data_IF_555537299190
#
_entry.id   IF_555537299190
#
_cell.length_a   1.000
_cell.length_b   1.000
_cell.length_c   1.000
_cell.angle_alpha   90.00
_cell.angle_beta   90.00
_cell.angle_gamma   90.00
#
_symmetry.space_group_name_H-M   'P 1'
#
loop_
_entity.id
_entity.type
_entity.pdbx_description
1 polymer ?
#
# COMPACT_ATOMS: atom_id res chain seq x y z
N UNK A 1 -34.97 -48.51 6.65
CA UNK A 1 -33.59 -47.51 7.26
C UNK A 1 -33.33 -46.76 5.79
N UNK A 2 -33.44 -45.38 5.81
CA UNK A 2 -33.53 -44.49 4.66
C UNK A 2 -32.35 -44.40 4.23
N UNK A 3 -31.79 -44.85 2.62
CA UNK A 3 -30.87 -44.34 1.74
C UNK A 3 -30.98 -43.05 0.87
N UNK A 4 -31.30 -41.75 1.25
CA UNK A 4 -31.24 -40.88 0.75
C UNK A 4 -30.67 -40.43 0.18
N UNK A 5 -30.97 -39.91 -1.06
CA UNK A 5 -29.91 -39.03 -2.28
C UNK A 5 -28.74 -39.13 -2.43
N UNK A 6 -27.99 -39.93 -3.21
CA UNK A 6 -26.43 -40.49 -4.07
C UNK A 6 -27.00 -39.64 -5.32
N UNK A 7 -27.43 -39.29 -5.94
CA UNK A 7 -28.40 -38.15 -7.11
C UNK A 7 -27.12 -37.00 -6.68
N UNK A 8 -25.86 -36.62 -7.64
CA UNK A 8 -25.21 -35.57 -7.50
C UNK A 8 -25.81 -34.95 -8.67
N UNK A 9 -25.91 -33.70 -8.93
CA UNK A 9 -26.80 -32.95 -10.04
C UNK A 9 -25.23 -33.45 -11.36
N UNK A 10 -24.47 -34.03 -11.37
CA UNK A 10 -23.57 -34.49 -12.28
C UNK A 10 -23.72 -36.42 -12.15
N UNK A 11 -24.15 -36.75 -11.54
CA UNK A 11 -24.58 -38.45 -12.12
C UNK A 11 -23.46 -39.10 -10.74
N UNK A 12 -22.73 -40.44 -11.12
CA UNK A 12 -22.98 -41.69 -10.20
C UNK A 12 -21.33 -41.40 -9.63
N UNK A 13 -20.81 -40.84 -8.23
CA UNK A 13 -19.52 -40.40 -7.47
C UNK A 13 -18.55 -41.18 -7.85
N UNK A 14 -19.25 -42.70 -8.40
CA UNK A 14 -17.90 -44.05 -8.31
C UNK A 14 -16.98 -43.76 -9.80
N UNK A 15 -17.63 -43.53 -10.34
CA UNK A 15 -17.11 -42.94 -11.95
C UNK A 15 -15.88 -41.73 -12.01
N UNK A 16 -16.10 -40.71 -11.10
CA UNK A 16 -15.36 -39.51 -10.74
C UNK A 16 -14.05 -40.12 -10.33
N UNK A 17 -12.68 -40.05 -10.39
CA UNK A 17 -11.10 -40.21 -9.66
C UNK A 17 -11.30 -38.79 -9.06
N UNK A 18 -10.72 -38.33 -7.64
CA UNK A 18 -10.73 -37.34 -7.22
C UNK A 18 -9.74 -36.20 -7.65
N UNK A 19 -8.70 -36.76 -9.02
CA UNK A 19 -8.41 -35.91 -10.18
C UNK A 19 -9.14 -34.59 -10.79
N UNK A 20 -9.92 -35.72 -11.07
CA UNK A 20 -11.12 -35.39 -12.07
C UNK A 20 -12.11 -33.88 -12.05
N UNK A 21 -12.21 -33.79 -10.29
CA UNK A 21 -12.33 -32.41 -9.65
C UNK A 21 -12.14 -31.36 -9.21
N UNK A 22 -10.68 -31.57 -9.06
CA UNK A 22 -9.97 -30.75 -8.84
C UNK A 22 -9.85 -29.59 -9.96
N UNK A 23 -9.57 -27.97 -9.45
CA UNK A 23 -9.68 -27.03 -10.62
C UNK A 23 -7.92 -27.59 -11.09
N UNK A 24 -7.49 -27.55 -11.77
CA UNK A 24 -5.99 -27.29 -12.61
C UNK A 24 -5.33 -26.53 -12.11
N UNK A 25 -4.95 -26.11 -10.92
CA UNK A 25 -4.52 -24.90 -10.32
C UNK A 25 -3.44 -24.41 -11.97
N UNK A 26 -3.93 -22.85 -11.34
CA UNK A 26 -2.58 -22.32 -12.62
C UNK A 26 -1.66 -22.60 -12.19
N UNK A 27 -0.73 -23.26 -12.97
CA UNK A 27 0.93 -23.85 -12.43
C UNK A 27 1.29 -22.20 -13.51
N UNK A 28 1.83 -21.48 -12.34
CA UNK A 28 2.53 -20.15 -12.26
C UNK A 28 3.89 -20.39 -12.83
N UNK A 29 4.30 -20.05 -14.06
CA UNK A 29 5.28 -19.94 -14.72
C UNK A 29 6.61 -19.30 -13.67
N UNK A 30 7.78 -20.30 -13.87
CA UNK A 30 8.88 -19.52 -12.99
C UNK A 30 9.01 -18.35 -12.67
N UNK A 31 9.29 -17.49 -11.65
CA UNK A 31 9.63 -16.30 -11.76
C UNK A 31 10.67 -15.74 -12.91
N UNK A 32 11.30 -16.05 -13.76
CA UNK A 32 12.26 -15.93 -14.63
C UNK A 32 11.49 -15.92 -16.47
N UNK A 33 10.87 -16.71 -16.03
CA UNK A 33 9.78 -16.78 -17.32
C UNK A 33 8.47 -15.88 -17.18
N UNK A 34 7.83 -15.77 -16.04
CA UNK A 34 6.91 -14.41 -16.07
C UNK A 34 7.55 -13.51 -16.55
N UNK A 35 7.06 -12.91 -17.67
CA UNK A 35 6.78 -11.15 -17.48
C UNK A 35 6.12 -10.80 -16.37
N UNK A 36 6.72 -9.45 -15.73
CA UNK A 36 6.14 -8.78 -14.61
C UNK A 36 4.76 -8.39 -15.02
N UNK A 37 3.79 -8.55 -14.37
CA UNK A 37 2.73 -7.87 -14.42
C UNK A 37 2.72 -6.09 -14.50
N UNK A 38 2.18 -5.92 -16.06
CA UNK A 38 2.39 -4.37 -16.33
C UNK A 38 3.58 -3.65 -16.63
N UNK A 39 4.54 -4.30 -16.64
CA UNK A 39 5.87 -3.53 -17.20
C UNK A 39 5.63 -3.30 -18.68
N UNK A 40 4.91 -3.03 -19.32
CA UNK A 40 4.72 -2.26 -20.44
C UNK A 40 5.54 -0.85 -20.41
N UNK A 41 6.46 -0.46 -20.66
CA UNK A 41 6.99 1.04 -20.88
C UNK A 41 5.81 1.74 -21.48
N UNK A 42 5.97 3.04 -21.54
CA UNK A 42 4.40 3.79 -22.53
C UNK A 42 5.01 4.58 -23.22
N UNK A 43 6.58 4.72 -23.26
CA UNK A 43 6.91 5.11 -24.36
C UNK A 43 7.82 4.17 -24.94
N UNK A 44 7.63 2.76 -25.12
CA UNK A 44 8.14 1.88 -25.83
C UNK A 44 7.85 2.40 -27.63
N UNK A 45 8.74 2.62 -28.15
CA UNK A 45 8.88 2.62 -29.66
C UNK A 45 8.05 1.51 -30.45
N UNK A 46 8.15 0.53 -30.03
CA UNK A 46 7.68 -1.17 -30.57
C UNK A 46 6.42 -1.50 -30.03
N UNK A 47 5.66 0.04 -28.56
CA UNK A 47 4.41 -1.31 -28.39
C UNK A 47 3.32 -0.71 -29.57
N UNK A 48 2.04 -1.55 -29.67
CA UNK A 48 1.24 -1.08 -31.12
C UNK A 48 0.54 -0.12 -30.31
N UNK A 49 0.47 0.48 -29.40
CA UNK A 49 -0.94 1.38 -28.53
C UNK A 49 -1.05 2.62 -29.56
N UNK A 50 -2.14 2.45 -29.83
CA UNK A 50 -2.82 3.92 -30.90
C UNK A 50 -2.17 5.22 -29.51
N UNK A 51 -2.14 6.16 -30.51
CA UNK A 51 -1.90 7.70 -29.76
C UNK A 51 -2.51 8.05 -28.79
N UNK A 52 -3.91 7.96 -28.76
CA UNK A 52 -4.98 8.56 -27.37
C UNK A 52 -5.07 7.82 -26.26
N UNK A 53 -4.72 6.05 -26.62
CA UNK A 53 -4.20 4.87 -25.66
C UNK A 53 -2.90 5.43 -24.69
N UNK A 54 -2.14 5.75 -25.38
CA UNK A 54 -0.35 6.24 -25.07
C UNK A 54 -1.24 7.69 -23.85
N UNK A 55 -1.68 8.43 -24.85
CA UNK A 55 -1.76 10.05 -23.52
C UNK A 55 -2.82 9.73 -22.44
N UNK A 56 -4.16 8.86 -22.67
CA UNK A 56 -4.69 8.23 -21.41
C UNK A 56 -4.24 7.47 -20.66
N UNK A 57 -3.02 6.74 -20.59
CA UNK A 57 -2.04 5.94 -20.05
C UNK A 57 -1.04 6.95 -19.11
N UNK A 58 -0.47 8.08 -19.63
CA UNK A 58 0.31 9.17 -19.59
C UNK A 58 -0.30 9.98 -18.66
N UNK A 59 -1.78 10.48 -18.59
CA UNK A 59 -2.02 10.96 -17.86
C UNK A 59 -2.81 10.46 -16.68
N UNK A 60 -2.98 9.35 -16.66
CA UNK A 60 -3.14 8.42 -15.53
C UNK A 60 -2.33 8.09 -14.33
N UNK A 61 -0.78 8.03 -15.19
CA UNK A 61 0.99 7.88 -14.98
C UNK A 61 0.69 9.08 -13.43
N UNK A 62 0.73 10.31 -14.58
CA UNK A 62 0.95 11.45 -14.02
C UNK A 62 -0.20 11.55 -12.45
N UNK A 63 -1.12 11.43 -12.68
CA UNK A 63 -2.34 11.32 -11.54
C UNK A 63 -1.67 10.67 -10.44
N UNK A 64 -1.28 9.06 -10.63
CA UNK A 64 -1.28 8.29 -9.98
C UNK A 64 0.12 8.80 -8.84
N UNK A 65 1.40 9.20 -9.60
CA UNK A 65 2.41 9.86 -9.37
C UNK A 65 1.78 11.28 -8.15
N UNK A 66 0.65 11.70 -8.65
CA UNK A 66 0.60 13.17 -7.75
C UNK A 66 0.10 12.39 -6.00
N UNK A 67 -0.51 11.48 -6.84
CA UNK A 67 -1.48 10.99 -5.59
C UNK A 67 -0.53 10.00 -4.77
N UNK A 68 0.45 9.89 -5.26
CA UNK A 68 1.18 8.88 -4.48
C UNK A 68 2.00 10.00 -3.11
N UNK A 69 2.46 10.91 -4.26
CA UNK A 69 3.39 12.42 -3.67
C UNK A 69 2.47 12.70 -2.39
N UNK A 70 1.15 13.02 -2.57
CA UNK A 70 -0.19 13.63 -1.15
C UNK A 70 -0.47 12.43 -0.57
N UNK A 71 0.13 11.06 -0.93
CA UNK A 71 -0.26 10.05 0.57
C UNK A 71 1.06 9.71 1.47
N UNK A 72 2.08 10.66 1.16
CA UNK A 72 3.03 10.46 1.90
C UNK A 72 2.99 11.27 2.89
N UNK A 73 2.91 10.48 4.19
CA UNK A 73 2.58 10.95 5.97
C UNK A 73 3.17 12.45 5.34
N UNK A 74 2.94 13.50 5.94
CA UNK A 74 2.97 14.94 5.86
C UNK A 74 3.09 15.01 7.43
N UNK A 75 4.76 15.06 8.15
CA UNK A 75 5.42 15.32 9.42
C UNK A 75 4.40 17.03 9.71
N UNK A 76 4.59 17.72 8.55
CA UNK A 76 4.73 19.37 9.29
C UNK A 76 2.97 19.37 8.94
N UNK A 77 2.16 20.15 9.30
CA UNK A 77 1.05 20.38 8.96
C UNK A 77 0.79 21.63 7.72
N UNK A 78 2.39 22.50 7.73
CA UNK A 78 2.23 23.49 7.10
C UNK A 78 2.86 23.15 5.63
N UNK A 79 3.54 22.28 5.45
CA UNK A 79 4.43 22.03 4.25
C UNK A 79 3.62 22.14 3.00
N UNK A 80 2.68 20.97 3.07
CA UNK A 80 1.61 21.04 2.22
C UNK A 80 0.93 22.28 1.48
N UNK A 81 0.64 23.12 2.17
CA UNK A 81 0.53 24.37 1.42
C UNK A 81 1.25 25.22 0.98
N UNK A 82 2.44 25.50 1.72
CA UNK A 82 3.98 25.82 1.07
C UNK A 82 4.38 25.47 -0.02
N UNK A 83 4.21 24.26 -0.09
CA UNK A 83 5.07 23.41 -1.56
C UNK A 83 3.77 24.49 -2.41
N UNK A 84 2.52 23.94 -2.41
CA UNK A 84 1.68 24.88 -3.43
C UNK A 84 1.68 26.15 -3.97
N UNK A 85 2.38 26.82 -2.97
CA UNK A 85 2.30 28.13 -2.75
C UNK A 85 1.34 29.17 -2.14
N UNK A 86 0.23 28.02 -0.99
CA UNK A 86 -0.87 28.50 -1.10
C UNK A 86 -0.97 29.14 0.69
N UNK A 87 -1.35 29.83 1.38
CA UNK A 87 -1.19 29.95 2.66
C UNK A 87 -1.64 28.84 3.52
N UNK A 88 -1.21 28.54 4.65
CA UNK A 88 -1.90 27.77 5.68
C UNK A 88 -2.92 27.80 5.80
N UNK A 89 -3.62 27.00 6.04
CA UNK A 89 -4.95 27.13 6.70
C UNK A 89 -5.13 27.65 8.25
N UNK A 90 -5.98 28.02 8.91
CA UNK A 90 -6.06 28.81 10.71
C UNK A 90 -5.41 27.44 11.56
N UNK A 91 -6.14 26.22 11.14
CA UNK A 91 -5.63 24.86 11.97
C UNK A 91 -4.36 24.49 11.76
N UNK A 92 -3.79 24.08 10.45
CA UNK A 92 -2.63 24.06 10.49
C UNK A 92 -1.16 25.11 10.79
N UNK A 93 -1.90 25.97 11.62
CA UNK A 93 -0.80 26.91 12.09
C UNK A 93 -1.06 26.64 13.47
N UNK A 94 -2.23 26.49 13.91
CA UNK A 94 -2.22 26.10 15.76
C UNK A 94 -1.98 24.23 15.89
N UNK A 95 -1.87 23.51 14.61
CA UNK A 95 -1.27 22.50 15.36
C UNK A 95 0.09 22.59 15.16
N UNK A 96 1.01 22.99 14.15
CA UNK A 96 2.21 23.79 14.17
C UNK A 96 2.56 24.33 15.58
N UNK A 97 2.19 24.85 15.83
CA UNK A 97 2.75 25.47 17.05
C UNK A 97 1.81 24.82 18.63
N UNK A 98 1.03 24.14 18.27
CA UNK A 98 0.66 23.05 19.69
C UNK A 98 1.72 22.01 19.49
N UNK A 99 2.37 21.51 18.36
CA UNK A 99 3.63 20.34 18.24
C UNK A 99 4.60 20.94 18.95
N UNK A 100 5.37 22.75 18.30
CA UNK A 100 6.17 22.66 19.00
C UNK A 100 6.40 23.32 20.46
N UNK A 101 4.92 23.26 21.10
CA UNK A 101 5.13 23.65 22.56
C UNK A 101 4.79 22.35 23.60
N UNK A 102 4.63 20.74 22.86
CA UNK A 102 4.57 19.89 23.72
C UNK A 102 6.38 19.59 23.07
N UNK A 103 6.75 19.35 22.57
CA UNK A 103 8.16 19.19 22.00
C UNK A 103 9.07 20.18 23.09
N UNK A 104 8.95 21.34 23.15
CA UNK A 104 9.82 22.03 23.93
C UNK A 104 9.19 21.76 25.45
N UNK A 105 8.35 21.46 26.08
CA UNK A 105 7.91 20.78 27.42
C UNK A 105 8.43 19.22 27.64
N UNK A 106 8.05 18.55 26.64
CA UNK A 106 8.96 17.02 26.28
C UNK A 106 9.97 17.34 26.46
N UNK A 107 10.74 18.13 26.06
CA UNK A 107 12.70 18.22 26.33
C UNK A 107 12.67 19.17 27.31
N UNK A 108 12.17 19.68 28.13
CA UNK A 108 12.23 20.23 29.51
C UNK A 108 12.28 19.00 30.59
N UNK A 109 11.59 18.21 30.41
CA UNK A 109 10.62 17.10 31.40
C UNK A 109 11.54 15.87 31.18
N UNK A 110 12.69 15.98 29.99
CA UNK A 110 13.51 14.80 29.30
C UNK A 110 15.02 15.63 30.53
N UNK A 111 14.99 16.73 29.98
CA UNK A 111 16.35 17.47 31.17
C UNK A 111 15.79 17.26 32.43
N UNK A 112 14.65 17.53 33.21
CA UNK A 112 14.16 17.18 34.77
C UNK A 112 14.67 15.86 34.91
N UNK A 113 13.89 14.85 34.33
CA UNK A 113 14.05 13.32 34.27
C UNK A 113 15.94 12.92 34.24
N UNK A 114 16.52 13.35 35.05
CA UNK A 114 18.27 13.15 34.93
C UNK A 114 17.89 11.28 34.87
N UNK A 115 19.25 10.68 35.20
CA UNK A 115 19.38 8.81 34.95
C UNK A 115 18.82 8.71 36.03
N UNK A 116 17.80 8.47 36.53
CA UNK A 116 17.16 7.16 36.85
C UNK A 116 16.98 6.08 36.98
N UNK A 117 18.14 5.43 36.16
CA UNK A 117 18.00 4.02 35.72
C UNK A 117 18.56 3.08 37.54
N UNK A 118 18.19 1.88 37.29
CA UNK A 118 18.78 1.20 38.71
C UNK A 118 20.29 1.43 38.59
N UNK A 119 20.70 2.10 39.65
CA UNK A 119 22.06 1.52 40.27
C UNK A 119 22.31 0.51 40.06
N UNK A 120 24.11 -0.03 39.67
CA UNK A 120 24.23 -1.31 39.87
C UNK A 120 24.46 -1.75 41.34
N UNK A 121 24.37 -2.90 41.74
CA UNK A 121 24.35 -3.55 42.76
C UNK A 121 25.56 -3.08 43.07
N UNK A 122 25.85 -3.64 44.29
CA UNK A 122 26.92 -3.07 45.26
C UNK A 122 27.02 -5.01 45.19
N UNK A 123 28.59 -5.24 44.95
CA UNK A 123 29.38 -5.91 45.44
C UNK A 123 31.18 -6.00 45.27
#
# INVERSE_FOLDING_TARGET
MSSGAMQSNIGNPQVYNDGDQRPHGEERPASFEAGQPNSHDIHDPRDDQTLNNRRKREEKQEREADRQAESKTVTNPLEPAERQGHEPSRGAQVDAELQQEDEALTSKKKQQKGPFGPTKGLS
#
